data_IF_241301119125
#
_entry.id   IF_241301119125
#
_cell.length_a   1.000
_cell.length_b   1.000
_cell.length_c   1.000
_cell.angle_alpha   90.00
_cell.angle_beta   90.00
_cell.angle_gamma   90.00
#
_symmetry.space_group_name_H-M   'P 1'
#
loop_
_entity.id
_entity.type
_entity.pdbx_description
1 polymer ?
#
# COMPACT_ATOMS: atom_id res chain seq x y z
N UNK A 1 17.80 -10.17 20.37
CA UNK A 1 17.00 -9.56 19.95
C UNK A 1 16.73 -8.97 18.41
N UNK A 2 17.49 -8.62 18.12
CA UNK A 2 17.79 -8.45 16.37
C UNK A 2 17.02 -9.13 15.44
N UNK A 3 17.23 -10.09 15.73
CA UNK A 3 16.68 -11.66 14.68
C UNK A 3 14.83 -11.40 14.58
N UNK A 4 14.67 -11.46 15.94
CA UNK A 4 12.90 -11.68 16.17
C UNK A 4 12.31 -10.17 15.83
N UNK A 5 13.24 -8.76 15.90
CA UNK A 5 12.61 -7.78 15.22
C UNK A 5 12.52 -7.87 13.82
N UNK A 6 14.00 -8.23 12.95
CA UNK A 6 14.15 -8.40 11.91
C UNK A 6 13.08 -9.36 11.09
N UNK A 7 12.47 -10.19 11.80
CA UNK A 7 11.69 -11.28 11.53
C UNK A 7 9.92 -10.83 11.29
N UNK A 8 9.51 -9.95 12.81
CA UNK A 8 8.55 -8.95 12.65
C UNK A 8 8.12 -8.50 11.50
N UNK A 9 9.42 -7.56 10.91
CA UNK A 9 9.22 -6.41 10.72
C UNK A 9 9.16 -7.16 8.56
N UNK A 10 9.93 -8.28 8.83
CA UNK A 10 9.81 -9.12 7.26
C UNK A 10 8.63 -9.51 7.17
N UNK A 11 7.77 -10.00 8.19
CA UNK A 11 6.26 -10.50 8.21
C UNK A 11 5.32 -9.38 7.75
N UNK A 12 6.16 -8.08 8.25
CA UNK A 12 4.81 -7.08 7.87
C UNK A 12 5.14 -6.50 6.80
N UNK A 13 6.47 -6.61 6.35
CA UNK A 13 6.90 -5.76 5.08
C UNK A 13 6.18 -7.02 3.76
N UNK A 14 6.17 -8.11 4.36
CA UNK A 14 5.93 -9.30 3.20
C UNK A 14 4.06 -9.20 3.18
N UNK A 15 3.42 -8.96 4.04
CA UNK A 15 2.55 -8.46 4.01
C UNK A 15 2.09 -6.96 3.33
N UNK A 16 2.47 -6.19 2.97
CA UNK A 16 2.38 -4.90 2.58
C UNK A 16 2.80 -5.45 0.94
N UNK A 17 3.93 -6.31 0.66
CA UNK A 17 4.16 -5.95 -0.80
C UNK A 17 3.62 -7.48 -1.35
N UNK A 18 3.05 -8.49 -0.41
CA UNK A 18 2.79 -9.84 -1.19
C UNK A 18 1.13 -10.15 -1.06
N UNK A 19 0.43 -9.28 -0.03
CA UNK A 19 -0.74 -8.84 -0.02
C UNK A 19 -1.25 -7.71 -0.45
N UNK A 20 -0.92 -6.53 0.43
CA UNK A 20 -2.11 -5.49 -0.05
C UNK A 20 -1.83 -5.02 -1.51
N UNK A 21 -0.55 -4.86 -1.83
CA UNK A 21 -0.24 -3.86 -2.86
C UNK A 21 -0.68 -4.78 -4.27
N UNK A 22 -0.40 -6.70 -4.07
CA UNK A 22 -1.30 -6.70 -4.98
C UNK A 22 -3.08 -6.47 -5.52
N UNK A 23 -3.88 -6.26 -4.21
CA UNK A 23 -5.32 -6.08 -4.22
C UNK A 23 -5.32 -4.67 -4.84
N UNK A 24 -4.38 -3.97 -4.19
CA UNK A 24 -4.58 -2.69 -3.97
C UNK A 24 -4.71 -2.40 -5.92
N UNK A 25 -3.24 -2.91 -6.57
CA UNK A 25 -3.42 -2.70 -7.79
C UNK A 25 -4.63 -3.34 -8.75
N UNK A 26 -4.69 -4.40 -8.02
CA UNK A 26 -6.24 -5.34 -8.87
C UNK A 26 -7.33 -4.52 -8.93
N UNK A 27 -7.24 -3.63 -7.38
CA UNK A 27 -8.73 -3.16 -7.52
C UNK A 27 -9.04 -1.70 -8.31
N UNK A 28 -7.42 -1.25 -8.30
CA UNK A 28 -7.70 -0.21 -9.68
C UNK A 28 -7.90 -0.42 -11.02
N UNK A 29 -7.18 -2.09 -11.35
CA UNK A 29 -7.25 -1.68 -12.70
C UNK A 29 -8.62 -2.55 -12.97
N UNK A 30 -9.47 -3.22 -11.77
CA UNK A 30 -10.93 -3.62 -12.43
C UNK A 30 -11.73 -1.98 -12.29
N UNK A 31 -11.60 -1.12 -11.77
CA UNK A 31 -12.44 0.54 -11.42
C UNK A 31 -12.33 1.19 -12.64
N UNK A 32 -10.69 1.10 -12.88
CA UNK A 32 -10.47 1.78 -14.44
C UNK A 32 -10.94 1.05 -15.52
N UNK A 33 -11.93 -0.24 -15.47
CA UNK A 33 -12.34 -0.82 -16.82
C UNK A 33 -11.03 -1.75 -17.56
N UNK A 34 -9.83 -1.14 -17.28
CA UNK A 34 -9.07 -1.23 -17.97
C UNK A 34 -8.63 -3.25 -18.19
N UNK A 35 -9.09 -3.71 -16.50
CA UNK A 35 -9.16 -5.33 -16.76
C UNK A 35 -9.96 -5.97 -17.81
N UNK A 36 -10.99 -5.23 -18.08
CA UNK A 36 -11.59 -5.98 -19.32
C UNK A 36 -10.99 -5.92 -20.68
N UNK A 37 -10.35 -5.15 -20.57
CA UNK A 37 -9.11 -4.76 -22.38
C UNK A 37 -8.34 -6.04 -22.80
N UNK A 38 -7.85 -6.47 -21.36
CA UNK A 38 -7.12 -8.02 -21.35
C UNK A 38 -7.39 -8.93 -21.57
N UNK A 39 -6.21 -9.48 -22.17
CA UNK A 39 -6.81 -11.14 -22.76
C UNK A 39 -7.33 -11.85 -21.98
N UNK A 40 -8.53 -12.74 -22.16
CA UNK A 40 -8.84 -13.84 -21.19
C UNK A 40 -8.02 -14.73 -20.15
N UNK A 41 -5.98 -14.60 -20.57
CA UNK A 41 -5.29 -15.26 -19.90
C UNK A 41 -4.37 -14.36 -18.37
N UNK A 42 -4.68 -13.17 -19.47
CA UNK A 42 -4.13 -12.14 -18.01
C UNK A 42 -5.08 -11.35 -17.20
N UNK A 43 -6.17 -11.63 -17.62
CA UNK A 43 -7.53 -11.51 -16.46
C UNK A 43 -7.74 -12.93 -15.76
N UNK A 44 -7.40 -13.68 -15.76
CA UNK A 44 -7.49 -16.03 -15.25
C UNK A 44 -6.18 -15.33 -14.00
N UNK A 45 -4.90 -14.21 -15.09
CA UNK A 45 -3.59 -14.62 -13.90
C UNK A 45 -3.76 -13.35 -13.12
N UNK A 46 -4.52 -12.29 -13.03
CA UNK A 46 -5.01 -11.45 -11.88
C UNK A 46 -5.72 -11.81 -10.79
N UNK A 47 -7.00 -12.86 -11.27
CA UNK A 47 -7.35 -13.69 -10.54
C UNK A 47 -6.84 -14.36 -9.63
N UNK A 48 -6.30 -15.04 -9.92
CA UNK A 48 -5.19 -16.33 -9.35
C UNK A 48 -4.31 -14.97 -8.51
N UNK A 49 -3.41 -13.85 -8.77
CA UNK A 49 -2.78 -13.43 -7.99
C UNK A 49 -3.58 -12.68 -6.67
N UNK A 50 -4.91 -12.39 -7.11
CA UNK A 50 -5.73 -11.44 -6.04
C UNK A 50 -5.65 -12.77 -4.93
N UNK A 51 -6.30 -13.89 -5.19
CA UNK A 51 -6.28 -15.01 -4.34
C UNK A 51 -4.91 -15.63 -3.31
N UNK A 52 -4.38 -15.39 -4.05
CA UNK A 52 -2.80 -16.00 -3.25
C UNK A 52 -3.02 -14.32 -2.07
N UNK A 53 -2.90 -13.53 -3.02
CA UNK A 53 -2.94 -12.11 -1.83
C UNK A 53 -3.51 -12.64 -1.10
N UNK A 54 -4.94 -12.83 -1.08
CA UNK A 54 -5.85 -12.95 0.57
C UNK A 54 -5.39 -13.89 1.66
N UNK A 55 -4.97 -14.95 0.77
CA UNK A 55 -4.66 -16.20 1.64
C UNK A 55 -3.30 -15.94 2.08
N UNK A 56 -2.47 -14.82 1.68
CA UNK A 56 -0.90 -14.45 2.12
C UNK A 56 -1.26 -13.52 3.27
N UNK A 57 -2.26 -12.60 3.11
CA UNK A 57 -2.55 -11.42 3.94
C UNK A 57 -3.40 -12.53 5.14
N UNK A 58 -4.35 -13.40 5.36
CA UNK A 58 -4.85 -14.62 6.19
C UNK A 58 -3.95 -14.80 6.69
N UNK A 59 -3.05 -15.48 6.71
CA UNK A 59 -1.63 -16.36 6.78
C UNK A 59 -0.81 -15.95 7.38
N UNK A 60 -0.11 -14.55 6.95
CA UNK A 60 0.63 -13.67 7.50
C UNK A 60 -0.42 -12.98 9.44
N UNK A 61 -1.52 -12.71 8.59
CA UNK A 61 -2.77 -12.28 10.19
C UNK A 61 -2.39 -13.27 10.90
N UNK A 62 -2.69 -14.51 10.72
CA UNK A 62 -2.75 -15.63 11.66
C UNK A 62 -1.48 -16.06 12.14
N UNK A 63 -0.40 -15.98 11.90
CA UNK A 63 0.91 -15.77 11.99
C UNK A 63 1.30 -14.87 13.47
N UNK A 64 0.64 -13.68 12.93
CA UNK A 64 1.08 -12.55 13.65
C UNK A 64 -0.03 -12.65 15.07
N UNK A 65 -0.94 -13.09 14.90
CA UNK A 65 -1.90 -13.50 16.06
C UNK A 65 -1.69 -14.43 16.97
N UNK A 66 -0.50 -15.80 16.60
CA UNK A 66 -0.29 -16.49 17.29
C UNK A 66 0.62 -16.20 18.12
N UNK A 67 1.95 -15.96 17.43
CA UNK A 67 2.86 -14.98 18.09
C UNK A 67 2.28 -13.99 18.51
N UNK A 68 1.65 -13.88 19.87
CA UNK A 68 2.08 -12.92 20.65
C UNK A 68 2.62 -11.68 20.89
N UNK A 69 2.94 -10.81 19.78
CA UNK A 69 3.78 -9.23 19.50
C UNK A 69 2.80 -8.53 20.73
N UNK A 70 2.93 -8.64 21.80
CA UNK A 70 2.34 -7.85 23.37
C UNK A 70 2.73 -7.02 23.51
N UNK A 71 4.44 -6.81 23.81
CA UNK A 71 5.04 -5.95 24.33
C UNK A 71 6.67 -5.96 23.57
N UNK A 72 6.35 -4.95 22.06
CA UNK A 72 7.73 -4.22 21.78
C UNK A 72 7.17 -3.11 21.29
N UNK A 73 7.68 -2.11 21.83
CA UNK A 73 7.24 -1.02 21.89
C UNK A 73 8.18 -0.05 21.18
N UNK A 74 8.44 -1.45 19.62
CA UNK A 74 10.08 -0.84 18.92
C UNK A 74 9.52 -0.32 17.21
N UNK A 75 8.20 -0.58 16.99
CA UNK A 75 7.70 0.65 16.11
C UNK A 75 7.19 1.75 16.53
N UNK A 76 8.22 2.95 16.98
CA UNK A 76 8.02 4.25 17.53
C UNK A 76 7.17 4.43 16.28
N UNK A 77 5.99 5.00 16.76
CA UNK A 77 4.63 5.42 15.90
C UNK A 77 5.73 6.80 15.01
N UNK A 78 5.89 7.21 15.40
CA UNK A 78 7.03 8.35 14.76
C UNK A 78 7.51 7.61 13.66
N UNK A 79 8.45 6.34 13.52
CA UNK A 79 9.15 5.54 12.46
C UNK A 79 7.95 5.13 11.62
N UNK A 80 7.20 4.83 12.10
CA UNK A 80 5.26 4.42 11.60
C UNK A 80 4.94 5.19 10.61
N UNK A 81 4.42 6.28 11.06
CA UNK A 81 4.46 7.77 10.18
C UNK A 81 5.20 8.41 9.19
N UNK A 82 6.37 8.18 9.60
CA UNK A 82 7.87 8.77 8.79
C UNK A 82 7.23 7.40 7.50
N UNK A 83 7.76 6.26 7.72
CA UNK A 83 7.40 5.45 6.45
C UNK A 83 6.04 5.10 5.42
N UNK A 84 5.01 5.83 6.22
CA UNK A 84 3.89 6.10 5.91
C UNK A 84 3.99 7.83 4.33
N UNK A 85 4.64 8.66 5.13
CA UNK A 85 4.94 9.84 4.66
C UNK A 85 5.44 10.00 3.40
N UNK A 86 6.67 8.86 3.53
CA UNK A 86 7.68 8.57 2.61
C UNK A 86 6.73 8.04 1.71
N UNK A 87 6.01 6.96 1.70
CA UNK A 87 5.04 6.36 1.25
C UNK A 87 4.02 6.85 0.27
N UNK A 88 3.27 8.05 0.81
CA UNK A 88 2.57 8.89 0.39
C UNK A 88 2.98 9.72 -0.67
N UNK A 89 4.59 10.61 -0.42
CA UNK A 89 5.25 11.22 -1.15
C UNK A 89 5.85 10.80 -2.43
N UNK A 90 5.96 9.39 -2.14
CA UNK A 90 6.04 8.27 -3.65
C UNK A 90 4.99 7.97 -4.54
N UNK A 91 3.84 7.81 -3.79
CA UNK A 91 2.50 7.34 -4.47
C UNK A 91 2.02 9.14 -4.96
N UNK A 92 2.30 9.87 -4.64
CA UNK A 92 2.14 11.47 -5.30
C UNK A 92 2.93 11.65 -6.47
N UNK A 93 4.40 11.53 -6.41
CA UNK A 93 5.47 11.68 -8.01
C UNK A 93 4.40 10.24 -8.88
N UNK A 94 4.35 9.13 -8.48
CA UNK A 94 3.33 8.23 -9.66
C UNK A 94 2.09 8.74 -10.08
N UNK A 95 1.33 9.37 -9.30
CA UNK A 95 0.10 9.91 -9.57
C UNK A 95 0.04 11.53 -10.50
N UNK A 96 1.41 12.11 -10.18
CA UNK A 96 1.84 13.18 -10.73
C UNK A 96 2.08 13.09 -12.20
N UNK A 97 3.16 11.86 -12.59
CA UNK A 97 3.71 11.12 -13.70
C UNK A 97 3.08 10.67 -14.80
N UNK A 98 1.37 9.93 -14.15
CA UNK A 98 0.26 9.56 -14.87
C UNK A 98 -0.22 10.55 -15.42
N UNK A 99 -0.64 12.30 -14.51
CA UNK A 99 -1.48 12.75 -14.70
C UNK A 99 -0.87 13.23 -16.35
N UNK A 100 0.38 13.10 -16.15
CA UNK A 100 1.42 14.00 -17.40
C UNK A 100 1.12 13.51 -18.71
N UNK A 101 1.56 11.75 -18.25
CA UNK A 101 1.68 11.07 -19.41
C UNK A 101 0.17 10.85 -20.06
N UNK A 102 -0.35 10.53 -19.29
CA UNK A 102 -1.75 9.84 -19.64
C UNK A 102 -2.63 10.63 -21.08
N UNK A 103 -2.85 9.72 -22.45
CA UNK A 103 -3.31 10.68 -23.24
C UNK A 103 -5.07 10.54 -23.22
N UNK A 104 -5.56 10.08 -22.42
CA UNK A 104 -6.56 9.91 -21.90
C UNK A 104 -7.38 11.23 -21.01
N UNK A 105 -7.97 12.18 -21.39
CA UNK A 105 -8.44 13.33 -20.25
C UNK A 105 -9.06 12.90 -18.93
N UNK A 106 -10.25 11.89 -18.83
CA UNK A 106 -10.95 10.84 -18.28
C UNK A 106 -9.65 10.25 -16.73
N UNK A 107 -8.49 9.96 -17.53
CA UNK A 107 -7.29 9.46 -16.82
C UNK A 107 -6.70 10.25 -16.02
N UNK A 108 -6.14 11.41 -17.06
CA UNK A 108 -5.41 12.48 -16.35
C UNK A 108 -6.11 13.02 -15.38
N UNK A 109 -7.51 13.23 -15.16
CA UNK A 109 -8.57 13.99 -13.86
C UNK A 109 -8.27 12.76 -12.84
N UNK A 110 -8.32 11.34 -13.04
CA UNK A 110 -8.84 10.86 -11.81
C UNK A 110 -7.20 10.60 -11.54
N UNK A 111 -5.86 10.53 -12.43
CA UNK A 111 -4.67 10.80 -11.61
C UNK A 111 -4.13 12.16 -10.97
N UNK A 112 -4.72 13.60 -11.33
CA UNK A 112 -5.04 14.30 -10.70
C UNK A 112 -5.74 14.81 -9.27
N UNK A 113 -6.77 14.04 -9.29
CA UNK A 113 -7.29 13.90 -7.84
C UNK A 113 -6.88 12.93 -6.65
N UNK A 114 -6.04 11.52 -7.41
CA UNK A 114 -5.37 11.13 -6.63
C UNK A 114 -3.93 11.94 -5.95
N UNK A 115 -3.53 12.57 -7.07
CA UNK A 115 -2.27 13.37 -6.76
C UNK A 115 -2.90 14.50 -5.12
N UNK A 116 -3.93 15.04 -5.11
CA UNK A 116 -4.18 15.56 -4.45
C UNK A 116 -4.75 15.32 -3.13
N UNK A 117 -5.23 14.14 -3.35
CA UNK A 117 -5.78 13.49 -2.22
C UNK A 117 -4.29 12.86 -1.46
N UNK A 118 -3.03 12.53 -2.00
CA UNK A 118 -1.91 11.97 -1.68
C UNK A 118 -1.61 13.22 -0.95
N UNK A 119 -1.35 14.39 -1.08
CA UNK A 119 -1.01 15.58 -0.63
C UNK A 119 -1.69 16.20 0.82
N UNK A 120 -2.61 15.76 0.61
CA UNK A 120 -4.06 15.96 1.93
C UNK A 120 -3.52 15.62 3.11
N UNK A 121 -3.18 13.92 2.58
CA UNK A 121 -2.85 12.91 3.06
C UNK A 121 -1.50 12.87 3.95
N UNK A 122 -0.34 13.34 2.95
CA UNK A 122 1.31 13.67 3.78
C UNK A 122 1.04 15.09 4.64
N UNK A 123 0.01 16.28 4.09
CA UNK A 123 -0.09 16.91 5.85
C UNK A 123 -0.37 16.95 6.44
N UNK A 124 -1.39 15.86 7.04
CA UNK A 124 -2.15 15.09 8.06
C UNK A 124 -1.12 14.23 8.44
N UNK A 125 -0.11 13.37 7.62
CA UNK A 125 0.64 12.69 8.82
C UNK A 125 1.71 13.45 8.90
N UNK A 126 2.15 14.79 8.70
CA UNK A 126 3.14 15.86 8.60
C UNK A 126 3.08 16.32 10.28
N UNK A 127 1.85 16.70 10.26
CA UNK A 127 1.35 17.32 11.45
C UNK A 127 0.68 16.27 12.76
N UNK A 128 0.27 15.28 12.30
CA UNK A 128 0.39 13.91 13.28
C UNK A 128 1.69 14.14 13.67
N UNK A 129 3.15 13.96 12.98
CA UNK A 129 4.51 14.02 13.74
C UNK A 129 4.68 15.14 14.38
N UNK A 130 4.09 16.25 14.21
CA UNK A 130 4.39 17.40 15.26
C UNK A 130 3.42 17.27 16.58
N UNK A 131 2.18 16.70 16.04
CA UNK A 131 1.39 16.69 17.66
C UNK A 131 1.96 14.84 18.38
N UNK A 132 2.75 14.17 17.59
CA UNK A 132 3.40 13.16 18.77
C UNK A 132 4.39 13.77 19.37
N UNK A 133 3.82 14.80 20.76
CA UNK A 133 4.56 14.83 21.52
C UNK A 133 4.81 13.73 22.83
N UNK A 134 6.12 13.39 23.31
CA UNK A 134 6.43 11.96 24.25
C UNK A 134 5.93 12.24 24.82
#
# INVERSE_FOLDING_TARGET
MKTFLAKKRNIFLARLFLGQLPLLVSTYLFLSRQFLNFSLVFQFLLVVINLASILAVVYLTREMRVKKFEDDDLVSPRANQLMFVGLTCFMTIICLYRGITAVESYQQLIAYIGAILCFIITLLLVLGLKYYKK
#
